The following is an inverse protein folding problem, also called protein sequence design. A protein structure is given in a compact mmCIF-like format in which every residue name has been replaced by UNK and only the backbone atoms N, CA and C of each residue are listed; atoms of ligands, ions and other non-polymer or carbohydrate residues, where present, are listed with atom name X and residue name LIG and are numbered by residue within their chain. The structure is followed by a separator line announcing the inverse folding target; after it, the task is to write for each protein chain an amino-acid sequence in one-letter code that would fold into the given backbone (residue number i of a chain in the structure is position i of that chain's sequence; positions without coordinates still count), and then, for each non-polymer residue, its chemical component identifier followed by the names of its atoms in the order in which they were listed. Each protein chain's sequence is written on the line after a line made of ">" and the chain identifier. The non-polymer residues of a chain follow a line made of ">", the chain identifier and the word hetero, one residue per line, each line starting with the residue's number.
data_IF_036108393672
#
_entry.id   IF_036108393672
#
_cell.length_a   1.000
_cell.length_b   1.000
_cell.length_c   1.000
_cell.angle_alpha   90.00
_cell.angle_beta   90.00
_cell.angle_gamma   90.00
#
_symmetry.space_group_name_H-M   'P 1'
#
loop_
_entity.id
_entity.type
_entity.pdbx_description
1 polymer ?
#
# COMPACT_ATOMS: atom_id res chain seq x y z
N UNK A 1 39.71 2.09 32.66
CA UNK A 1 41.16 1.87 31.18
C UNK A 1 40.28 2.83 30.34
N UNK A 2 41.36 3.92 30.85
CA UNK A 2 41.60 5.01 29.26
C UNK A 2 42.65 4.80 28.28
N UNK A 3 42.22 4.40 27.14
CA UNK A 3 43.07 4.69 26.06
C UNK A 3 43.52 5.94 25.65
N UNK A 4 45.19 6.03 26.02
CA UNK A 4 45.83 7.01 25.69
C UNK A 4 46.39 6.76 24.21
N UNK A 5 46.17 7.56 23.76
CA UNK A 5 47.14 7.10 22.67
C UNK A 5 48.16 8.34 21.98
N UNK A 6 49.44 8.06 22.68
CA UNK A 6 50.80 8.87 22.41
C UNK A 6 51.04 8.58 21.08
N UNK A 7 51.01 9.70 19.98
CA UNK A 7 51.36 9.82 18.62
C UNK A 7 52.96 10.51 18.73
N UNK A 8 53.95 9.44 19.14
CA UNK A 8 55.07 10.20 18.69
C UNK A 8 55.17 11.15 17.08
N UNK A 9 55.76 12.21 17.62
CA UNK A 9 55.38 13.45 16.58
C UNK A 9 56.97 13.63 16.01
N UNK A 10 57.80 12.47 15.68
CA UNK A 10 59.10 12.26 15.42
C UNK A 10 58.82 10.99 14.47
N UNK A 11 57.68 10.21 13.93
CA UNK A 11 57.39 9.06 13.51
C UNK A 11 57.74 9.45 12.16
N UNK A 12 58.86 9.38 11.11
CA UNK A 12 58.76 9.63 9.57
C UNK A 12 57.61 9.99 8.91
N UNK A 13 56.50 8.94 8.79
CA UNK A 13 55.87 8.79 8.27
C UNK A 13 54.58 10.34 8.43
N UNK A 14 54.65 10.47 10.09
CA UNK A 14 53.79 11.80 10.39
C UNK A 14 54.54 12.94 9.31
N UNK A 15 56.12 13.25 9.61
CA UNK A 15 57.13 13.95 8.85
C UNK A 15 56.59 14.36 7.18
N UNK A 16 56.84 12.84 6.80
CA UNK A 16 56.34 13.22 5.16
C UNK A 16 54.94 13.48 4.78
N UNK A 17 53.87 13.05 5.75
CA UNK A 17 52.54 13.74 5.38
C UNK A 17 52.56 15.45 5.65
N UNK A 18 53.13 15.87 6.95
CA UNK A 18 53.01 17.18 7.44
C UNK A 18 54.01 18.07 5.69
N UNK A 19 54.88 17.28 5.40
CA UNK A 19 55.57 17.95 4.28
C UNK A 19 54.97 17.73 3.07
N UNK A 20 53.99 16.88 2.64
CA UNK A 20 53.01 17.13 1.59
C UNK A 20 51.32 18.30 1.67
N UNK A 21 51.53 18.34 2.68
CA UNK A 21 50.79 19.34 3.22
C UNK A 21 51.09 21.08 2.55
N UNK A 22 52.80 20.98 2.78
CA UNK A 22 52.83 22.27 2.39
C UNK A 22 52.93 22.76 0.74
N UNK A 23 52.57 21.70 -0.08
CA UNK A 23 52.67 21.89 -1.72
C UNK A 23 51.06 21.73 -2.04
N UNK A 24 49.98 22.87 -1.47
CA UNK A 24 48.73 23.04 -2.04
C UNK A 24 48.74 24.58 -2.55
N UNK A 25 48.37 24.04 -3.99
CA UNK A 25 48.61 25.02 -4.81
C UNK A 25 47.93 26.15 -4.75
N UNK A 26 48.05 27.21 -4.64
CA UNK A 26 47.27 28.71 -3.95
C UNK A 26 46.05 28.39 -4.61
N UNK A 27 45.15 27.98 -3.56
CA UNK A 27 43.39 28.04 -3.60
C UNK A 27 43.12 29.63 -4.03
N UNK A 28 42.75 29.94 -5.46
CA UNK A 28 42.36 31.15 -5.96
C UNK A 28 41.37 31.07 -5.06
N UNK A 29 41.27 32.13 -4.00
CA UNK A 29 39.61 32.28 -3.38
C UNK A 29 38.88 33.27 -4.59
N UNK A 30 38.47 31.88 -5.01
CA UNK A 30 36.94 32.45 -5.76
C UNK A 30 35.73 32.75 -5.01
N UNK A 31 35.70 33.62 -4.99
CA UNK A 31 34.35 33.32 -3.88
C UNK A 31 33.24 32.62 -4.15
N UNK A 32 33.03 32.09 -3.62
CA UNK A 32 32.12 30.97 -3.57
C UNK A 32 30.54 31.79 -4.01
N UNK A 33 30.39 32.03 -4.98
CA UNK A 33 28.89 32.58 -4.76
C UNK A 33 27.98 30.97 -5.19
N UNK A 34 27.33 31.17 -3.77
CA UNK A 34 26.12 30.04 -3.61
C UNK A 34 25.63 30.14 -4.98
N UNK A 35 25.50 28.89 -6.00
CA UNK A 35 24.76 28.58 -6.70
C UNK A 35 23.11 28.73 -6.48
N UNK A 36 22.76 30.01 -6.42
CA UNK A 36 21.03 30.09 -6.02
C UNK A 36 20.20 29.10 -7.20
N UNK A 37 20.19 27.58 -6.72
CA UNK A 37 19.45 26.80 -7.03
C UNK A 37 18.57 27.01 -6.77
N UNK A 38 18.00 27.92 -7.80
CA UNK A 38 16.75 28.50 -8.62
C UNK A 38 15.65 27.19 -8.42
N UNK A 39 14.55 27.41 -6.94
CA UNK A 39 13.96 26.49 -6.98
C UNK A 39 12.50 26.24 -7.95
N UNK A 40 12.97 26.63 -9.25
CA UNK A 40 12.03 27.24 -9.97
C UNK A 40 12.63 27.51 -11.45
N UNK A 41 13.03 26.78 -11.62
CA UNK A 41 14.34 26.72 -13.44
C UNK A 41 13.13 25.65 -14.10
N UNK A 42 12.10 25.14 -13.86
CA UNK A 42 11.00 24.49 -14.14
C UNK A 42 9.74 25.56 -14.73
N UNK A 43 10.01 26.42 -13.65
CA UNK A 43 9.18 27.82 -13.99
C UNK A 43 9.16 29.04 -14.86
N UNK A 44 10.72 28.85 -15.93
CA UNK A 44 10.94 29.31 -16.90
C UNK A 44 9.99 29.99 -17.76
N UNK A 45 9.44 30.92 -18.83
CA UNK A 45 8.69 31.02 -19.59
C UNK A 45 7.97 30.06 -20.89
N UNK A 46 9.46 29.23 -21.29
CA UNK A 46 9.84 27.80 -21.86
C UNK A 46 10.96 27.33 -21.19
N UNK A 47 10.12 26.27 -20.64
CA UNK A 47 10.74 25.38 -19.98
C UNK A 47 10.83 23.93 -21.06
N UNK A 48 12.73 23.64 -20.82
CA UNK A 48 12.64 22.54 -21.77
C UNK A 48 11.88 21.54 -21.24
N UNK A 49 11.70 20.89 -22.73
CA UNK A 49 10.60 19.44 -22.52
C UNK A 49 11.20 18.39 -21.53
N UNK A 50 10.71 17.54 -20.59
CA UNK A 50 11.26 16.48 -20.08
C UNK A 50 12.21 15.55 -20.64
N UNK A 51 11.57 15.60 -22.23
CA UNK A 51 12.34 14.24 -23.67
C UNK A 51 13.67 14.77 -23.22
N UNK A 52 13.82 16.23 -23.64
CA UNK A 52 15.07 16.48 -23.99
C UNK A 52 15.73 16.51 -22.98
N UNK A 53 15.11 17.26 -21.70
CA UNK A 53 15.84 17.22 -20.35
C UNK A 53 16.73 16.19 -19.96
N UNK A 54 16.08 14.93 -20.09
CA UNK A 54 15.95 13.38 -19.68
C UNK A 54 17.22 12.89 -20.47
N UNK A 55 17.78 13.69 -21.71
CA UNK A 55 18.98 13.28 -22.13
C UNK A 55 20.16 14.10 -21.61
N UNK A 56 20.09 14.88 -20.67
CA UNK A 56 21.24 15.65 -20.02
C UNK A 56 21.70 14.80 -19.13
N UNK A 57 23.01 14.93 -18.59
CA UNK A 57 23.73 14.47 -17.47
C UNK A 57 22.94 14.83 -16.59
N UNK A 58 22.02 15.84 -15.68
CA UNK A 58 21.24 15.85 -15.04
C UNK A 58 19.94 16.20 -14.76
N UNK A 59 19.39 15.93 -15.81
CA UNK A 59 18.05 16.21 -15.95
C UNK A 59 16.68 15.27 -16.03
N UNK A 60 17.17 14.26 -15.22
CA UNK A 60 16.59 12.95 -14.52
C UNK A 60 16.47 13.61 -13.25
N UNK A 61 17.50 14.07 -12.87
CA UNK A 61 17.46 14.39 -11.12
C UNK A 61 16.94 15.94 -11.17
N UNK A 62 16.63 16.87 -11.97
CA UNK A 62 15.74 17.86 -12.15
C UNK A 62 14.69 17.46 -12.52
N UNK A 63 13.99 16.66 -13.42
CA UNK A 63 12.75 16.46 -13.54
C UNK A 63 12.25 15.60 -12.22
N UNK A 64 13.32 15.11 -11.51
CA UNK A 64 12.36 14.59 -10.18
C UNK A 64 12.15 15.53 -8.97
N UNK A 65 12.65 16.41 -8.77
CA UNK A 65 12.90 17.54 -8.21
C UNK A 65 11.41 18.57 -8.61
N UNK A 66 11.24 18.43 -9.84
CA UNK A 66 10.14 19.64 -10.15
C UNK A 66 8.76 18.53 -10.13
N UNK A 67 9.15 17.32 -9.91
CA UNK A 67 7.54 16.30 -9.64
C UNK A 67 7.20 16.47 -8.06
N UNK A 68 8.84 16.42 -7.49
CA UNK A 68 8.30 16.12 -5.91
C UNK A 68 7.90 17.67 -5.63
N UNK A 69 8.25 18.76 -6.13
CA UNK A 69 7.72 20.53 -6.14
C UNK A 69 6.45 20.18 -5.80
N UNK A 70 5.90 19.96 -7.25
CA UNK A 70 4.34 19.74 -7.70
C UNK A 70 3.80 19.34 -6.83
N UNK A 71 3.81 18.06 -6.36
CA UNK A 71 3.32 17.24 -5.49
C UNK A 71 3.05 18.00 -4.31
N UNK A 72 4.35 18.43 -3.51
CA UNK A 72 4.78 19.34 -2.66
C UNK A 72 3.23 20.17 -2.21
N UNK A 73 3.39 20.85 -3.78
CA UNK A 73 2.42 22.20 -3.44
C UNK A 73 0.75 22.02 -3.98
N UNK A 74 0.78 20.56 -4.29
CA UNK A 74 -0.70 19.88 -4.36
C UNK A 74 -1.45 20.08 -5.86
N UNK A 75 -0.10 20.21 -6.64
CA UNK A 75 0.01 20.35 -7.92
C UNK A 75 -0.14 18.82 -8.48
N UNK A 76 -1.00 18.22 -8.36
CA UNK A 76 -0.88 16.71 -8.45
C UNK A 76 -1.34 16.44 -9.80
N UNK A 77 -2.05 17.17 -10.68
CA UNK A 77 -2.21 16.85 -12.09
C UNK A 77 -1.10 17.36 -12.75
N UNK A 78 -0.22 18.13 -12.48
CA UNK A 78 1.25 18.02 -13.23
C UNK A 78 1.98 17.30 -12.51
N UNK A 79 2.04 16.88 -11.18
CA UNK A 79 3.21 15.63 -10.57
C UNK A 79 2.97 14.35 -11.52
N UNK A 80 1.69 14.18 -11.36
CA UNK A 80 1.37 12.86 -12.02
C UNK A 80 1.90 13.16 -14.11
N UNK A 81 1.61 13.91 -14.59
CA UNK A 81 2.14 14.25 -16.00
C UNK A 81 2.80 14.21 -16.49
N UNK A 82 4.12 14.84 -15.34
CA UNK A 82 5.53 14.53 -15.44
C UNK A 82 6.23 13.34 -14.92
N UNK A 83 5.31 12.46 -13.94
CA UNK A 83 5.44 11.08 -13.52
C UNK A 83 5.49 10.55 -14.68
N UNK A 84 4.41 10.19 -15.45
CA UNK A 84 4.04 9.67 -17.09
C UNK A 84 5.20 10.09 -17.92
N UNK A 85 5.39 10.89 -18.08
CA UNK A 85 6.39 11.76 -19.51
C UNK A 85 7.61 10.84 -18.62
N UNK A 86 8.37 10.88 -17.79
CA UNK A 86 9.59 10.08 -16.90
C UNK A 86 9.18 8.38 -17.31
N UNK A 87 8.27 8.37 -16.62
CA UNK A 87 8.06 6.50 -16.64
C UNK A 87 8.17 5.77 -18.17
N UNK A 88 7.43 6.72 -18.97
CA UNK A 88 7.49 6.45 -20.53
C UNK A 88 8.53 6.13 -21.05
N UNK A 89 9.28 7.76 -21.03
CA UNK A 89 11.11 7.44 -21.51
C UNK A 89 11.52 6.11 -20.92
N UNK A 90 11.56 6.41 -19.67
CA UNK A 90 12.22 5.27 -19.12
C UNK A 90 11.70 3.79 -20.19
N UNK A 91 10.21 3.44 -19.87
CA UNK A 91 9.77 2.35 -20.97
C UNK A 91 9.86 2.13 -22.48
N UNK A 92 10.33 3.07 -22.70
CA UNK A 92 10.10 2.97 -24.37
C UNK A 92 11.36 3.21 -25.24
N UNK A 93 12.43 3.79 -24.33
CA UNK A 93 13.48 4.27 -24.75
C UNK A 93 14.41 3.54 -24.64
N UNK A 94 15.01 3.04 -25.91
CA UNK A 94 15.99 2.12 -26.79
C UNK A 94 17.56 2.00 -26.29
N UNK A 95 17.69 3.08 -25.98
CA UNK A 95 19.20 3.24 -25.46
C UNK A 95 19.52 2.78 -24.34
N UNK A 96 20.84 2.94 -23.52
CA UNK A 96 21.07 2.14 -22.24
C UNK A 96 20.80 3.03 -21.17
N UNK A 97 19.52 3.15 -20.57
CA UNK A 97 18.36 3.90 -19.51
C UNK A 97 19.15 3.28 -18.25
N UNK A 98 20.17 2.28 -18.46
CA UNK A 98 20.56 1.35 -17.16
C UNK A 98 21.03 2.10 -16.15
N UNK A 99 20.84 3.67 -16.23
CA UNK A 99 21.79 4.15 -14.93
C UNK A 99 20.72 5.20 -13.94
N UNK A 100 19.71 5.47 -15.18
CA UNK A 100 18.23 5.78 -14.54
C UNK A 100 17.46 5.18 -13.73
N UNK A 101 18.19 5.28 -11.81
CA UNK A 101 17.75 4.32 -10.70
C UNK A 101 16.20 5.31 -10.05
N UNK A 102 15.63 4.54 -9.52
CA UNK A 102 14.87 5.19 -9.00
C UNK A 102 13.14 5.58 -9.75
N UNK A 103 12.70 5.09 -10.37
CA UNK A 103 11.80 4.62 -11.09
C UNK A 103 10.93 4.37 -10.25
N UNK A 104 10.85 3.95 -9.44
CA UNK A 104 10.16 3.33 -8.10
C UNK A 104 9.66 4.16 -7.36
N UNK A 105 10.00 5.40 -6.90
CA UNK A 105 9.75 6.88 -6.36
C UNK A 105 9.03 7.64 -7.14
N UNK A 106 9.05 7.45 -7.99
CA UNK A 106 8.18 7.65 -9.83
C UNK A 106 6.75 7.11 -9.76
N UNK A 107 6.68 6.32 -9.67
CA UNK A 107 5.40 5.24 -9.67
C UNK A 107 4.76 5.68 -8.50
N UNK A 108 5.59 5.69 -7.29
CA UNK A 108 4.44 6.20 -5.82
C UNK A 108 4.15 7.23 -5.83
N UNK A 109 4.99 8.27 -6.70
CA UNK A 109 4.16 9.72 -6.15
C UNK A 109 3.26 9.82 -7.67
N UNK A 110 3.45 8.96 -9.48
CA UNK A 110 2.15 9.19 -9.58
C UNK A 110 1.23 8.33 -9.18
N UNK A 111 1.07 7.22 -8.18
CA UNK A 111 -0.05 6.74 -7.43
C UNK A 111 -0.45 7.47 -6.50
N UNK A 112 -0.21 7.99 -5.90
CA UNK A 112 -0.42 9.48 -4.86
C UNK A 112 -1.38 10.42 -5.48
N UNK A 113 -0.69 10.95 -6.71
CA UNK A 113 -1.17 11.61 -7.51
C UNK A 113 -2.67 11.33 -8.03
N UNK A 114 -2.38 10.00 -8.90
CA UNK A 114 -4.01 9.39 -9.34
C UNK A 114 -4.71 9.30 -8.18
N UNK A 115 -4.56 8.74 -7.26
CA UNK A 115 -5.42 8.75 -6.39
C UNK A 115 -6.00 9.91 -5.43
N UNK A 116 -5.12 11.27 -5.44
CA UNK A 116 -5.67 12.68 -5.04
C UNK A 116 -7.12 13.31 -6.52
N UNK A 117 -6.44 12.69 -7.60
CA UNK A 117 -7.49 13.28 -8.85
C UNK A 117 -8.35 12.31 -8.87
N UNK A 118 -8.80 11.28 -8.25
CA UNK A 118 -9.74 10.41 -8.25
C UNK A 118 -9.60 9.24 -9.48
N UNK A 119 -8.40 9.36 -10.06
CA UNK A 119 -8.17 8.28 -10.98
C UNK A 119 -7.88 6.67 -9.76
N UNK A 120 -8.04 6.31 -9.91
CA UNK A 120 -7.97 5.11 -8.94
C UNK A 120 -7.51 4.03 -9.86
N UNK A 121 -7.99 3.71 -11.47
CA UNK A 121 -7.96 2.73 -12.12
C UNK A 121 -6.13 2.89 -12.47
N UNK A 122 -5.44 3.39 -12.53
CA UNK A 122 -4.54 4.29 -13.20
C UNK A 122 -3.28 4.24 -11.80
N UNK A 123 -3.81 4.41 -10.39
CA UNK A 123 -3.22 4.17 -9.33
C UNK A 123 -3.00 3.03 -9.28
N UNK A 124 -3.97 1.87 -9.42
CA UNK A 124 -3.78 0.51 -9.09
C UNK A 124 -2.82 -0.08 -10.23
N UNK A 125 -2.83 0.52 -11.36
CA UNK A 125 -2.08 0.23 -12.03
C UNK A 125 -0.37 0.63 -11.70
N UNK A 126 0.16 1.58 -11.14
CA UNK A 126 0.96 2.05 -10.83
C UNK A 126 1.66 1.15 -9.52
N UNK A 127 0.37 1.04 -8.69
CA UNK A 127 0.94 0.28 -7.68
C UNK A 127 1.79 -1.23 -7.97
N UNK A 128 0.53 -1.71 -8.75
CA UNK A 128 1.49 -3.26 -9.38
C UNK A 128 2.74 -3.29 -10.00
N UNK A 129 3.28 -2.40 -10.92
CA UNK A 129 4.71 -1.94 -11.01
C UNK A 129 5.49 -1.60 -10.54
N UNK A 130 5.07 -1.24 -8.95
CA UNK A 130 5.83 -1.32 -7.41
C UNK A 130 6.34 -3.15 -7.05
N UNK A 131 7.79 -3.46 -7.66
CA UNK A 131 8.07 -4.47 -7.20
C UNK A 131 8.68 -4.41 -6.18
N UNK A 132 8.67 -4.30 -5.21
CA UNK A 132 9.62 -3.83 -3.92
C UNK A 132 8.72 -4.44 -2.23
N UNK A 133 9.47 -5.23 -1.55
CA UNK A 133 8.71 -5.72 -0.23
C UNK A 133 9.18 -4.66 0.76
N UNK A 134 9.03 -3.25 0.70
CA UNK A 134 9.79 -2.52 1.70
C UNK A 134 8.46 -2.22 2.40
N UNK A 135 8.21 -2.08 3.41
CA UNK A 135 7.27 -1.61 4.61
C UNK A 135 6.16 -0.14 4.10
N UNK A 136 6.74 0.77 3.40
CA UNK A 136 6.46 1.74 2.93
C UNK A 136 5.43 1.58 1.46
N UNK A 137 5.66 0.06 0.79
CA UNK A 137 5.12 -0.14 -0.29
C UNK A 137 3.68 -1.08 -0.50
N UNK A 138 4.36 -1.76 1.17
CA UNK A 138 2.93 -2.55 1.17
C UNK A 138 1.94 -1.43 1.83
N UNK A 139 2.39 -0.46 2.59
CA UNK A 139 1.40 0.81 3.05
C UNK A 139 0.73 1.82 2.03
N UNK A 140 1.69 1.95 1.08
CA UNK A 140 0.93 2.39 -0.30
C UNK A 140 0.10 1.89 -1.10
N UNK A 141 0.41 0.16 -1.58
CA UNK A 141 -0.50 -0.39 -2.17
C UNK A 141 -2.16 -0.57 -1.39
N UNK A 142 -1.66 -0.22 -0.03
CA UNK A 142 -3.01 -1.00 0.77
C UNK A 142 -4.21 0.55 0.51
N UNK A 143 -3.09 1.71 1.24
CA UNK A 143 -4.13 2.58 0.27
C UNK A 143 -4.70 2.96 -0.89
N UNK A 144 -4.37 2.37 -1.81
CA UNK A 144 -4.37 2.63 -3.19
C UNK A 144 -5.74 1.60 -2.95
N UNK A 145 -5.37 0.50 -3.06
CA UNK A 145 -6.59 -1.01 -3.14
C UNK A 145 -7.76 -0.33 -2.38
N UNK A 146 -7.75 0.16 -1.02
CA UNK A 146 -8.76 0.44 -0.31
C UNK A 146 -9.24 1.91 -0.68
N UNK A 147 -9.13 3.05 -1.46
CA UNK A 147 -9.70 3.92 -2.12
C UNK A 147 -10.15 3.13 -3.21
N UNK A 148 -9.61 2.76 -4.18
CA UNK A 148 -10.24 1.99 -5.30
C UNK A 148 -10.94 1.03 -5.06
N UNK A 149 -11.79 0.55 -3.59
CA UNK A 149 -12.72 -0.25 -3.69
C UNK A 149 -13.82 0.04 -4.44
N UNK A 150 -14.21 1.73 -4.44
CA UNK A 150 -15.67 2.23 -5.28
C UNK A 150 -15.89 2.35 -6.94
N UNK A 151 -14.60 1.91 -7.34
CA UNK A 151 -13.64 1.86 -8.62
C UNK A 151 -13.82 1.08 -9.45
N UNK A 152 -13.32 -0.20 -9.02
CA UNK A 152 -12.72 -1.32 -9.61
C UNK A 152 -14.86 -2.31 -9.38
N UNK A 153 -15.01 -2.43 -9.63
CA UNK A 153 -16.71 -3.30 -9.74
C UNK A 153 -16.61 -4.18 -10.51
N UNK A 154 -15.36 -4.17 -11.46
CA UNK A 154 -15.83 -4.16 -12.88
C UNK A 154 -14.56 -5.62 -13.47
N UNK A 155 -13.50 -5.73 -13.01
CA UNK A 155 -12.09 -6.31 -13.72
C UNK A 155 -11.08 -7.28 -12.51
N UNK A 156 -11.95 -7.81 -11.34
CA UNK A 156 -10.89 -8.69 -10.89
C UNK A 156 -11.05 -10.32 -10.27
N UNK A 157 -10.82 -10.94 -9.57
CA UNK A 157 -11.19 -12.02 -8.81
C UNK A 157 -10.88 -11.88 -7.65
N UNK A 158 -9.80 -10.69 -7.20
CA UNK A 158 -10.27 -10.44 -5.80
C UNK A 158 -10.33 -8.79 -5.83
N UNK A 159 -11.67 -8.43 -4.51
CA UNK A 159 -12.06 -7.70 -4.27
C UNK A 159 -11.03 -6.77 -3.69
N UNK A 160 -10.64 -5.52 -4.52
CA UNK A 160 -9.64 -4.58 -3.79
C UNK A 160 -9.48 -4.26 -2.05
N UNK A 161 -10.27 -4.25 -1.11
CA UNK A 161 -10.58 -4.23 -0.06
C UNK A 161 -9.69 -5.69 0.52
N UNK A 162 -9.77 -7.06 -0.16
CA UNK A 162 -8.75 -7.90 0.39
C UNK A 162 -7.48 -7.92 -0.61
N UNK A 163 -7.09 -7.11 -0.99
CA UNK A 163 -5.85 -7.25 -1.79
C UNK A 163 -5.50 -6.27 -0.86
N UNK A 164 -6.16 -4.84 0.03
CA UNK A 164 -5.63 -3.55 0.77
C UNK A 164 -5.53 -4.89 2.52
N UNK A 165 -6.25 -5.42 2.70
CA UNK A 165 -6.10 -6.40 3.92
C UNK A 165 -4.51 -7.19 3.76
N UNK A 166 -4.26 -7.97 2.89
CA UNK A 166 -3.36 -8.62 2.67
C UNK A 166 -1.77 -7.72 2.50
N UNK A 167 -1.62 -6.35 1.90
CA UNK A 167 -1.03 -5.81 1.72
C UNK A 167 -0.54 -4.99 3.57
N UNK A 168 -1.96 -4.51 4.28
CA UNK A 168 -1.83 -4.25 5.61
C UNK A 168 -1.19 -5.36 6.46
N UNK A 169 -1.40 -6.77 6.15
CA UNK A 169 -1.06 -8.10 6.88
C UNK A 169 0.31 -7.75 6.45
N UNK A 170 1.04 -7.93 5.21
CA UNK A 170 2.33 -7.50 5.04
C UNK A 170 2.95 -6.90 5.81
N UNK A 171 2.37 -5.55 5.38
CA UNK A 171 3.01 -4.63 6.56
C UNK A 171 3.09 -4.67 8.05
N UNK A 172 2.09 -5.20 8.72
CA UNK A 172 2.27 -5.51 9.95
C UNK A 172 3.59 -5.97 10.20
N UNK A 173 3.24 -7.46 9.13
CA UNK A 173 4.25 -8.75 9.81
C UNK A 173 6.07 -7.68 9.34
N UNK A 174 6.10 -6.64 9.14
CA UNK A 174 7.58 -6.30 9.11
C UNK A 174 7.22 -4.89 10.21
N UNK A 175 6.41 -4.20 10.37
CA UNK A 175 5.51 -3.09 11.41
C UNK A 175 4.85 -3.18 12.36
N UNK A 176 5.13 -3.89 13.35
CA UNK A 176 4.29 -4.55 14.49
C UNK A 176 3.41 -3.24 14.91
N UNK A 177 2.13 -3.31 15.54
CA UNK A 177 1.70 -2.54 16.35
C UNK A 177 1.61 -1.27 15.33
N UNK A 178 1.73 -0.74 14.58
CA UNK A 178 0.75 -0.07 13.77
C UNK A 178 -0.86 0.10 13.72
N UNK A 179 -1.43 1.04 14.48
CA UNK A 179 -2.55 1.40 15.03
C UNK A 179 -3.17 1.76 13.37
N UNK A 180 -2.67 2.94 12.76
CA UNK A 180 -3.33 3.07 11.08
C UNK A 180 -3.35 1.67 10.52
N UNK A 181 -2.53 0.86 10.29
CA UNK A 181 -2.41 -0.41 9.20
C UNK A 181 -4.13 -0.68 10.26
N UNK A 182 -3.63 -1.45 11.40
CA UNK A 182 -5.10 -1.98 11.83
C UNK A 182 -6.92 -1.23 12.00
N UNK A 183 -6.37 0.22 11.62
CA UNK A 183 -7.63 0.91 11.36
C UNK A 183 -8.17 0.39 9.85
N UNK A 184 -7.14 0.62 9.22
CA UNK A 184 -7.46 0.10 7.64
C UNK A 184 -8.24 -1.54 7.30
N UNK A 185 -7.37 -2.30 7.97
CA UNK A 185 -8.41 -3.86 7.98
C UNK A 185 -9.51 -3.79 8.66
N UNK A 186 -9.84 -2.88 9.31
CA UNK A 186 -11.05 -2.67 9.85
C UNK A 186 -12.02 -2.53 9.13
N UNK A 187 -11.18 -0.85 8.53
CA UNK A 187 -12.49 0.19 7.45
C UNK A 187 -12.79 -1.12 5.94
N UNK A 188 -11.66 -1.92 5.64
CA UNK A 188 -11.62 -3.09 4.72
C UNK A 188 -12.84 -3.84 5.44
N UNK A 189 -12.69 -5.01 6.59
CA UNK A 189 -13.44 -5.66 6.61
C UNK A 189 -15.28 -4.79 6.81
N UNK A 190 -15.65 -4.20 7.32
CA UNK A 190 -16.88 -3.34 7.21
C UNK A 190 -17.04 -3.09 5.70
N UNK A 191 -16.56 -2.21 4.98
CA UNK A 191 -16.70 -2.78 3.41
C UNK A 191 -17.20 -3.80 2.94
N UNK A 192 -16.22 -5.12 3.54
CA UNK A 192 -16.94 -6.11 2.35
C UNK A 192 -18.32 -7.21 3.79
N UNK A 193 -18.59 -6.25 4.43
CA UNK A 193 -20.29 -6.79 5.61
C UNK A 193 -20.87 -6.20 5.13
N UNK A 194 -20.89 -5.00 4.19
CA UNK A 194 -22.36 -4.10 3.97
C UNK A 194 -22.30 -4.00 2.28
N UNK A 195 -22.67 -5.13 1.79
CA UNK A 195 -22.47 -5.02 0.33
C UNK A 195 -23.92 -4.72 -0.13
N UNK A 196 -24.38 -3.62 0.02
CA UNK A 196 -25.82 -3.07 -0.09
C UNK A 196 -25.40 -2.38 -1.80
N UNK A 197 -24.50 -2.14 -2.39
CA UNK A 197 -23.94 -2.01 -3.84
C UNK A 197 -23.73 -2.79 -4.79
N UNK A 198 -23.61 -4.11 -4.36
CA UNK A 198 -22.82 -5.27 -5.34
C UNK A 198 -24.21 -6.22 -5.20
N UNK A 199 -24.91 -5.68 -6.11
CA UNK A 199 -26.70 -7.02 -6.11
C UNK A 199 -26.05 -8.64 -6.57
N UNK A 200 -25.08 -9.07 -6.72
CA UNK A 200 -24.70 -9.64 -7.53
C UNK A 200 -23.91 -11.51 -6.75
N UNK A 201 -23.88 -11.12 -5.52
CA UNK A 201 -23.25 -12.04 -4.68
C UNK A 201 -24.40 -12.54 -3.61
N UNK A 202 -24.89 -13.63 -3.96
CA UNK A 202 -25.96 -14.47 -3.52
C UNK A 202 -25.23 -15.44 -2.55
N UNK A 203 -23.97 -15.66 -2.06
CA UNK A 203 -23.17 -16.42 -0.85
C UNK A 203 -23.52 -15.86 0.16
N UNK A 204 -24.52 -16.55 1.42
CA UNK A 204 -24.21 -16.60 2.32
C UNK A 204 -23.02 -16.11 3.08
N UNK A 205 -21.85 -15.05 2.96
CA UNK A 205 -21.19 -14.69 3.60
C UNK A 205 -21.55 -14.26 5.26
N UNK A 206 -20.95 -15.19 6.19
CA UNK A 206 -21.77 -14.85 7.42
C UNK A 206 -21.27 -13.47 8.42
N UNK A 207 -22.49 -12.55 7.07
CA UNK A 207 -21.93 -11.02 8.26
C UNK A 207 -21.43 -10.98 9.43
N UNK A 208 -21.70 -11.46 10.64
CA UNK A 208 -21.55 -11.68 11.82
C UNK A 208 -19.94 -11.85 12.10
N UNK A 209 -19.05 -13.15 11.24
CA UNK A 209 -17.92 -13.20 11.38
C UNK A 209 -17.13 -12.04 10.60
N UNK A 210 -17.28 -11.41 9.37
CA UNK A 210 -16.41 -9.98 9.18
C UNK A 210 -17.01 -9.23 10.08
N UNK A 211 -18.05 -8.63 10.86
CA UNK A 211 -18.50 -7.56 11.75
C UNK A 211 -17.62 -8.13 13.17
N UNK A 212 -17.13 -9.12 13.34
CA UNK A 212 -16.52 -9.45 14.82
C UNK A 212 -15.23 -9.47 14.49
N UNK A 213 -14.33 -9.66 13.14
CA UNK A 213 -12.80 -9.51 12.67
C UNK A 213 -13.02 -8.05 12.24
N UNK A 214 -13.83 -7.06 12.13
CA UNK A 214 -13.96 -5.65 12.18
C UNK A 214 -13.60 -5.13 13.63
N UNK A 215 -14.60 -5.59 14.34
CA UNK A 215 -14.30 -4.97 15.86
C UNK A 215 -12.82 -5.43 16.33
N UNK A 216 -12.86 -6.78 16.29
CA UNK A 216 -10.93 -7.03 16.68
C UNK A 216 -10.15 -6.42 16.37
N UNK A 217 -10.40 -6.01 14.81
CA UNK A 217 -9.19 -4.81 14.63
C UNK A 217 -9.41 -3.45 14.90
N UNK A 218 -10.16 -2.80 15.10
CA UNK A 218 -10.92 -1.56 15.29
C UNK A 218 -10.21 -1.61 17.03
N UNK A 219 -10.62 -2.55 18.00
CA UNK A 219 -10.29 -2.65 19.80
C UNK A 219 -8.31 -2.18 19.71
N UNK A 220 -7.98 -3.54 18.50
CA UNK A 220 -6.51 -3.73 18.39
C UNK A 220 -5.93 -2.20 17.98
N UNK A 221 -6.46 -1.85 17.01
CA UNK A 221 -5.86 -0.28 16.76
C UNK A 221 -6.44 0.82 18.06
N UNK A 222 -7.15 0.57 18.84
CA UNK A 222 -7.87 1.62 20.28
C UNK A 222 -6.44 1.23 21.04
N UNK A 223 -6.38 0.13 21.48
CA UNK A 223 -5.26 -0.38 22.36
C UNK A 223 -4.14 -0.08 22.12
N UNK A 224 -3.66 0.13 20.52
CA UNK A 224 -2.10 0.37 20.07
C UNK A 224 -2.40 2.11 20.66
N UNK A 225 -3.35 2.68 19.94
CA UNK A 225 -3.32 4.14 19.90
C UNK A 225 -3.50 4.80 21.23
N UNK A 226 -4.22 4.68 22.26
CA UNK A 226 -4.20 4.81 23.62
C UNK A 226 -3.05 4.47 24.28
N UNK A 227 -2.64 3.38 24.01
CA UNK A 227 -1.07 2.75 24.75
C UNK A 227 0.07 4.20 24.21
N UNK A 228 -0.07 4.98 23.05
CA UNK A 228 0.65 5.62 22.86
C UNK A 228 1.17 6.94 23.49
N UNK A 229 2.04 7.86 23.22
CA UNK A 229 2.79 9.51 24.09
C UNK A 229 1.80 10.20 23.66
N UNK A 230 0.99 9.99 22.49
CA UNK A 230 0.44 10.96 21.88
C UNK A 230 -0.47 11.75 21.92
N UNK A 231 -1.32 12.08 23.54
CA UNK A 231 -1.86 12.78 24.30
C UNK A 231 -1.20 14.32 25.03
N UNK A 232 0.21 13.58 24.98
CA UNK A 232 1.12 14.55 25.61
C UNK A 232 1.33 15.42 24.77
N UNK A 233 1.74 15.20 23.34
CA UNK A 233 2.36 16.40 22.44
C UNK A 233 1.49 17.04 22.13
N UNK A 234 1.54 18.62 21.97
CA UNK A 234 0.58 19.44 21.98
C UNK A 234 0.00 19.25 19.90
N UNK A 235 1.08 19.68 19.17
CA UNK A 235 1.16 19.51 17.89
C UNK A 235 0.12 18.47 17.35
N UNK A 236 0.14 17.00 18.45
CA UNK A 236 -0.52 16.23 17.53
C UNK A 236 -1.84 16.16 18.37
N UNK A 237 -2.27 16.58 19.54
CA UNK A 237 -3.14 16.23 20.71
C UNK A 237 -4.59 16.15 19.44
N UNK A 238 -4.75 17.50 18.78
CA UNK A 238 -6.29 17.35 18.04
C UNK A 238 -6.40 16.16 17.17
N UNK A 239 -5.41 15.53 15.90
CA UNK A 239 -5.15 14.53 15.76
C UNK A 239 -5.59 13.45 16.54
N UNK A 240 -4.81 12.94 17.58
CA UNK A 240 -5.02 11.80 18.43
C UNK A 240 -6.37 12.23 18.70
N UNK A 241 -6.92 13.46 19.48
CA UNK A 241 -8.59 13.04 19.94
C UNK A 241 -9.68 13.08 18.60
N UNK A 242 -9.52 12.88 17.73
CA UNK A 242 -9.99 12.83 16.58
C UNK A 242 -10.13 11.68 16.18
N UNK A 243 -8.70 10.55 15.64
CA UNK A 243 -8.63 8.95 15.53
C UNK A 243 -9.48 8.48 16.22
N UNK A 244 -9.22 8.68 18.22
CA UNK A 244 -9.97 8.36 19.21
C UNK A 244 -10.99 8.06 18.76
N UNK A 245 -11.69 9.22 18.25
CA UNK A 245 -12.95 9.29 18.67
C UNK A 245 -13.29 8.53 17.50
N UNK A 246 -12.83 8.51 15.74
CA UNK A 246 -13.74 7.63 15.05
C UNK A 246 -13.46 6.04 15.69
N UNK A 247 -12.40 5.44 16.15
CA UNK A 247 -12.48 4.38 16.55
C UNK A 247 -13.37 4.10 17.63
N UNK A 248 -13.91 4.72 18.45
CA UNK A 248 -14.66 4.58 19.48
C UNK A 248 -16.05 4.26 19.36
N UNK A 249 -16.59 5.39 17.92
CA UNK A 249 -17.57 5.01 17.08
C UNK A 249 -17.53 3.77 16.29
N UNK A 250 -16.67 3.32 15.73
CA UNK A 250 -16.89 2.13 14.82
C UNK A 250 -16.92 1.46 15.89
N UNK A 251 -16.16 1.07 16.74
CA UNK A 251 -16.47 -0.07 17.91
C UNK A 251 -17.93 -0.57 18.78
N UNK A 252 -18.29 0.95 18.64
CA UNK A 252 -19.62 0.92 19.42
C UNK A 252 -20.83 0.56 18.36
N UNK A 253 -20.43 1.05 17.21
CA UNK A 253 -21.60 0.57 15.81
C UNK A 253 -21.44 -0.79 16.04
N UNK A 254 -20.41 -1.39 15.89
CA UNK A 254 -20.56 -3.05 15.68
C UNK A 254 -20.13 -3.74 17.03
N UNK A 255 -20.13 -3.29 17.90
CA UNK A 255 -20.79 -3.79 19.06
C UNK A 255 -22.73 -3.99 18.92
N UNK A 256 -23.05 -3.01 18.58
CA UNK A 256 -24.73 -3.16 18.53
C UNK A 256 -24.90 -4.17 17.15
N UNK A 257 -24.06 -3.98 16.39
CA UNK A 257 -24.39 -5.54 15.17
C UNK A 257 -24.09 -7.13 15.29
N UNK A 258 -22.79 -6.80 16.47
CA UNK A 258 -22.50 -8.17 16.97
C UNK A 258 -22.98 -8.23 18.52
N UNK A 259 -24.45 -8.77 18.98
CA UNK A 259 -24.84 -9.26 20.06
C UNK A 259 -23.80 -10.10 20.72
N UNK A 260 -22.92 -9.66 21.58
CA UNK A 260 -21.78 -10.31 22.58
C UNK A 260 -22.41 -10.98 22.96
N UNK A 261 -22.55 -12.47 23.00
CA UNK A 261 -22.91 -13.62 24.14
C UNK A 261 -22.27 -14.06 25.55
N UNK A 262 -20.54 -13.31 25.44
CA UNK A 262 -20.33 -13.08 26.40
C UNK A 262 -19.14 -14.46 26.52
N UNK A 263 -19.86 -15.53 25.46
CA UNK A 263 -19.40 -16.94 25.36
C UNK A 263 -17.58 -16.84 23.79
N UNK A 264 -16.67 -17.10 23.75
CA UNK A 264 -16.34 -17.78 22.74
C UNK A 264 -16.24 -19.40 22.61
N UNK A 265 -17.73 -19.63 22.28
CA UNK A 265 -18.40 -20.83 21.69
C UNK A 265 -17.52 -21.10 20.54
N UNK A 266 -16.84 -21.94 20.65
CA UNK A 266 -16.44 -22.17 18.65
C UNK A 266 -17.72 -22.91 18.60
N UNK A 267 -18.20 -22.54 17.60
CA UNK A 267 -19.64 -23.03 17.01
C UNK A 267 -19.41 -23.91 16.49
N UNK A 268 -20.31 -24.89 16.74
CA UNK A 268 -20.51 -26.26 15.91
C UNK A 268 -20.70 -26.08 14.71
N UNK A 269 -21.02 -25.26 14.08
CA UNK A 269 -21.17 -24.64 12.77
C UNK A 269 -19.96 -24.72 11.49
N UNK A 270 -18.54 -24.50 12.80
CA UNK A 270 -17.72 -24.66 11.83
C UNK A 270 -17.13 -26.22 11.74
N UNK A 271 -17.75 -26.88 12.66
CA UNK A 271 -18.39 -28.79 12.64
C UNK A 271 -19.13 -29.30 11.18
N UNK A 272 -20.04 -28.43 10.96
CA UNK A 272 -20.79 -28.62 10.04
C UNK A 272 -20.32 -28.03 8.69
N UNK A 273 -19.07 -27.25 8.40
CA UNK A 273 -19.15 -26.44 7.06
C UNK A 273 -18.08 -27.94 6.58
N UNK A 274 -17.38 -28.13 7.37
CA UNK A 274 -16.76 -29.44 6.87
C UNK A 274 -17.17 -30.82 6.86
N UNK A 275 -18.55 -31.39 7.03
CA UNK A 275 -19.48 -32.12 6.91
C UNK A 275 -19.97 -32.23 5.14
N UNK A 276 -19.91 -30.94 4.85
CA UNK A 276 -21.07 -30.55 3.74
C UNK A 276 -20.11 -30.61 2.53
N UNK A 277 -18.83 -30.52 2.62
CA UNK A 277 -17.75 -30.37 1.37
C UNK A 277 -17.75 -32.01 0.92
N UNK A 278 -17.88 -32.94 1.85
CA UNK A 278 -17.35 -34.27 1.00
C UNK A 278 -19.16 -34.71 0.36
N UNK A 279 -20.34 -33.92 0.30
CA UNK A 279 -21.48 -34.89 -0.14
C UNK A 279 -21.78 -33.99 -1.55
N UNK A 280 -21.57 -33.05 -1.89
CA UNK A 280 -21.44 -32.77 -3.28
C UNK A 280 -20.27 -33.02 -4.64
N UNK A 281 -19.79 -33.94 -4.22
CA UNK A 281 -19.09 -34.32 -5.27
C UNK A 281 -19.42 -35.79 -5.49
N UNK A 282 -20.70 -36.16 -5.29
CA UNK A 282 -21.61 -37.79 -5.54
C UNK A 282 -22.32 -36.97 -7.05
N UNK A 283 -22.67 -36.43 -7.13
CA UNK A 283 -24.19 -35.38 -7.67
C UNK A 283 -23.97 -35.31 -9.14
N UNK A 284 -22.90 -34.67 -9.79
CA UNK A 284 -22.83 -34.07 -11.05
C UNK A 284 -22.22 -35.48 -11.57
N UNK A 285 -22.87 -35.83 -11.94
CA UNK A 285 -22.97 -36.69 -13.56
C UNK A 285 -24.56 -37.12 -13.90
N UNK A 286 -25.13 -36.24 -14.61
CA UNK A 286 -25.94 -36.28 -15.79
C UNK A 286 -26.20 -35.09 -16.77
N UNK A 287 -25.86 -36.05 -18.10
CA UNK A 287 -26.94 -35.52 -19.50
C UNK A 287 -26.45 -33.99 -20.31
N UNK A 288 -25.53 -34.46 -21.09
CA UNK A 288 -25.67 -33.41 -22.22
C UNK A 288 -27.13 -33.73 -23.25
N UNK A 289 -27.58 -32.52 -23.90
CA UNK A 289 -28.44 -33.01 -24.98
C UNK A 289 -26.97 -32.06 -26.35
N UNK A 290 -27.36 -33.11 -27.22
CA UNK A 290 -26.87 -32.68 -28.83
C UNK A 290 -27.77 -31.67 -29.65
N UNK A 291 -27.71 -30.30 -29.58
CA UNK A 291 -28.46 -30.12 -30.45
C UNK A 291 -27.13 -28.59 -30.68
N UNK A 292 -26.45 -28.23 -32.12
CA UNK A 292 -25.47 -27.52 -32.04
C UNK A 292 -25.89 -26.42 -33.05
N UNK A 293 -26.00 -25.52 -32.28
CA UNK A 293 -25.87 -24.04 -32.86
C UNK A 293 -25.54 -22.83 -32.17
N UNK A 294 -26.19 -22.76 -30.70
CA UNK A 294 -25.59 -22.04 -29.45
C UNK A 294 -24.65 -22.40 -28.84
N UNK A 295 -23.60 -23.50 -29.06
CA UNK A 295 -22.12 -23.16 -28.38
C UNK A 295 -21.81 -22.19 -28.06
N UNK A 296 -21.66 -21.47 -28.91
CA UNK A 296 -20.70 -20.20 -28.78
C UNK A 296 -21.17 -18.97 -27.73
N UNK A 297 -22.42 -19.16 -27.22
CA UNK A 297 -23.61 -18.41 -25.96
C UNK A 297 -23.17 -18.85 -24.83
N UNK A 298 -22.58 -20.61 -25.03
CA UNK A 298 -22.89 -20.93 -23.64
C UNK A 298 -21.60 -20.99 -23.55
N UNK A 299 -20.27 -21.35 -24.31
CA UNK A 299 -19.21 -21.14 -23.82
C UNK A 299 -18.35 -19.81 -23.05
N UNK A 300 -19.41 -18.69 -23.05
CA UNK A 300 -19.30 -17.62 -22.72
C UNK A 300 -19.46 -17.40 -21.47
N UNK A 301 -20.87 -17.80 -21.55
CA UNK A 301 -21.51 -18.10 -19.71
C UNK A 301 -20.76 -19.22 -18.69
N UNK A 302 -20.24 -20.12 -19.23
CA UNK A 302 -19.68 -21.26 -18.71
C UNK A 302 -18.11 -20.82 -18.11
N UNK A 303 -17.68 -19.99 -19.02
CA UNK A 303 -15.97 -19.14 -18.93
C UNK A 303 -16.35 -18.06 -17.54
N UNK A 304 -17.31 -17.36 -17.15
CA UNK A 304 -17.98 -16.60 -16.53
C UNK A 304 -18.13 -17.45 -14.91
N UNK A 305 -19.03 -18.19 -14.78
CA UNK A 305 -19.26 -18.92 -13.75
C UNK A 305 -18.17 -19.23 -13.27
N UNK A 306 -17.53 -20.11 -13.92
CA UNK A 306 -15.85 -20.99 -13.29
C UNK A 306 -14.87 -19.97 -12.60
N UNK A 307 -15.32 -18.89 -13.70
CA UNK A 307 -14.56 -17.48 -13.35
C UNK A 307 -14.67 -16.71 -11.79
N UNK A 308 -16.41 -17.34 -11.83
CA UNK A 308 -16.61 -16.43 -10.46
C UNK A 308 -16.78 -17.38 -9.09
N UNK A 309 -16.82 -18.90 -9.50
CA UNK A 309 -16.18 -19.83 -8.29
C UNK A 309 -15.04 -19.86 -8.20
N UNK A 310 -14.34 -19.73 -8.68
CA UNK A 310 -12.42 -19.26 -8.55
C UNK A 310 -12.20 -18.39 -7.69
N UNK A 311 -13.53 -17.19 -8.04
CA UNK A 311 -12.89 -16.34 -7.27
C UNK A 311 -13.44 -16.03 -5.17
N UNK A 312 -14.78 -17.08 -5.60
CA UNK A 312 -15.39 -17.18 -4.41
C UNK A 312 -13.92 -18.19 -3.15
N UNK A 313 -14.04 -18.74 -3.63
CA UNK A 313 -12.70 -19.79 -3.68
C UNK A 313 -11.63 -18.94 -2.87
N UNK A 314 -11.03 -17.94 -3.98
CA UNK A 314 -9.90 -17.57 -3.76
C UNK A 314 -9.77 -16.50 -2.51
N UNK A 315 -11.12 -16.18 -2.51
CA UNK A 315 -12.00 -14.94 -1.28
C UNK A 315 -11.51 -15.55 -0.38
N UNK A 316 -12.70 -16.62 -0.18
CA UNK A 316 -12.65 -17.36 1.16
C UNK A 316 -11.62 -17.91 1.81
N UNK A 317 -10.41 -18.46 0.83
CA UNK A 317 -9.28 -19.03 1.34
C UNK A 317 -8.61 -17.49 1.96
N UNK A 318 -8.48 -16.45 1.33
CA UNK A 318 -7.80 -15.55 1.79
C UNK A 318 -8.22 -14.46 3.02
N UNK A 319 -9.48 -14.55 3.11
CA UNK A 319 -10.67 -14.19 4.09
C UNK A 319 -10.32 -14.88 5.47
N UNK A 320 -9.86 -16.43 5.15
CA UNK A 320 -9.66 -17.29 6.38
C UNK A 320 -8.61 -17.29 6.99
N UNK A 321 -7.01 -16.85 5.95
CA UNK A 321 -6.12 -16.66 6.53
C UNK A 321 -5.89 -15.65 7.31
N UNK A 322 -6.84 -14.03 6.87
CA UNK A 322 -6.81 -13.33 7.64
C UNK A 322 -7.19 -13.02 8.88
N UNK A 323 -8.51 -14.24 8.93
CA UNK A 323 -9.16 -14.63 9.73
C UNK A 323 -8.09 -14.92 11.62
N UNK A 324 -7.20 -16.26 10.92
CA UNK A 324 -6.71 -16.71 11.58
C UNK A 324 -5.30 -16.05 11.92
N UNK A 325 -5.18 -14.98 11.08
CA UNK A 325 -3.83 -13.87 11.29
C UNK A 325 -4.80 -12.99 12.98
N UNK A 326 -5.47 -12.75 12.01
CA UNK A 326 -6.27 -11.41 13.28
C UNK A 326 -6.52 -12.47 14.50
N UNK A 327 -6.90 -13.19 15.12
CA UNK A 327 -7.13 -14.02 16.05
C UNK A 327 -6.06 -14.22 16.78
N UNK A 328 -4.92 -14.90 16.33
CA UNK A 328 -3.55 -15.06 16.81
C UNK A 328 -2.79 -13.95 17.43
N UNK A 329 -3.06 -12.24 16.34
CA UNK A 329 -2.78 -11.24 17.38
C UNK A 329 -3.04 -10.51 18.24
N UNK A 330 -4.66 -10.67 18.08
CA UNK A 330 -5.02 -10.63 19.41
C UNK A 330 -4.95 -11.06 20.97
N UNK A 331 -4.39 -12.84 20.27
CA UNK A 331 -4.24 -13.42 21.49
C UNK A 331 -3.17 -13.13 22.19
N UNK A 332 -2.42 -12.33 21.72
CA UNK A 332 -0.85 -12.29 22.03
C UNK A 332 -0.87 -11.51 23.00
N UNK A 333 -1.73 -10.52 22.54
CA UNK A 333 -2.15 -8.78 23.63
C UNK A 333 -2.58 -9.30 25.25
N UNK A 334 -3.05 -10.14 25.62
CA UNK A 334 -4.30 -10.90 27.01
C UNK A 334 -3.08 -11.48 28.08
N UNK A 335 -1.74 -11.25 27.75
CA UNK A 335 -0.85 -12.17 28.29
C UNK A 335 0.10 -10.76 28.69
#
# INVERSE_FOLDING_TARGET
>A
MEFNFDFDEDDPLVQALVKQRKTQPQKTVVDYIPKHDYAEWFHAPNPIPPSVLLQTKHGANHLKYSIEYHYAHGNHAKALELSLEFINFVKYSSENVRNLHGTRDLYETAARSAVRLGDYEQAVEFVNEIDSEEPGHFQLKAMVYFKAKRYVAYLSLTTPSIAAIKNNVSYLDLRKNDFSAWKSIGHCLVALSCPRRYQTFSGDLPSTTISTLALHSFRKSFTILTSSLWPNVDVIRSRYGREKRELEEMIEMLEKLTPYDGKPEMTEDLKNLEGAKMQKKGEENMKHPEDGEDERRYENIFTKENLIEQDVSEFQEALKGVEEWILRECSETTT
#
